data_IF_519047384495
#
_entry.id   IF_519047384495
#
_cell.length_a   1.000
_cell.length_b   1.000
_cell.length_c   1.000
_cell.angle_alpha   90.00
_cell.angle_beta   90.00
_cell.angle_gamma   90.00
#
_symmetry.space_group_name_H-M   'P 1'
#
loop_
_entity.id
_entity.type
_entity.pdbx_description
1 polymer ?
#
# COMPACT_ATOMS: atom_id res chain seq x y z
N UNK A 1 -8.38 -9.33 -5.98
CA UNK A 1 -9.20 -8.64 -5.50
C UNK A 1 -8.55 -7.18 -5.75
N UNK A 2 -8.74 -5.89 -5.90
CA UNK A 2 -8.14 -4.60 -6.75
C UNK A 2 -8.74 -3.52 -6.16
N UNK A 3 -8.28 -2.48 -5.91
CA UNK A 3 -8.92 -1.26 -5.54
C UNK A 3 -8.83 -0.56 -6.93
N UNK A 4 -10.05 0.20 -7.38
CA UNK A 4 -10.40 1.87 -7.91
C UNK A 4 -10.66 2.70 -7.73
N UNK A 5 -9.82 3.36 -7.87
CA UNK A 5 -10.45 5.41 -7.69
C UNK A 5 -11.23 5.84 -8.08
N UNK A 6 -11.77 4.67 -8.91
CA UNK A 6 -13.63 5.37 -9.37
C UNK A 6 -13.31 6.23 -10.47
N UNK A 7 -11.91 5.74 -11.01
CA UNK A 7 -11.83 6.92 -12.89
C UNK A 7 -11.61 8.44 -12.79
N UNK A 8 -11.29 8.40 -11.32
CA UNK A 8 -10.73 10.36 -11.20
C UNK A 8 -10.11 10.64 -9.77
N UNK A 9 -9.41 9.60 -9.99
CA UNK A 9 -8.30 9.34 -8.55
C UNK A 9 -9.10 9.78 -7.24
N UNK A 10 -10.56 9.23 -7.05
CA UNK A 10 -11.29 9.59 -5.76
C UNK A 10 -12.66 8.91 -5.78
N UNK A 11 -13.13 8.36 -5.01
CA UNK A 11 -14.14 7.49 -4.99
C UNK A 11 -15.44 8.54 -4.27
N UNK A 12 -15.16 9.78 -3.84
CA UNK A 12 -15.83 11.13 -3.09
C UNK A 12 -16.72 11.48 -3.31
N UNK A 13 -17.01 11.10 -5.16
CA UNK A 13 -18.01 11.59 -5.40
C UNK A 13 -18.55 10.75 -6.72
N UNK A 14 -18.58 9.39 -6.46
CA UNK A 14 -18.34 8.53 -7.46
C UNK A 14 -19.51 6.92 -6.58
N UNK A 15 -20.30 6.56 -7.24
CA UNK A 15 -21.44 5.87 -6.43
C UNK A 15 -20.66 4.57 -7.57
N UNK A 16 -19.53 4.01 -8.06
CA UNK A 16 -19.19 2.93 -8.47
C UNK A 16 -18.45 2.15 -7.27
N UNK A 17 -18.57 0.85 -7.10
CA UNK A 17 -17.71 0.14 -5.83
C UNK A 17 -16.52 0.17 -6.36
N UNK A 18 -15.60 0.65 -5.59
CA UNK A 18 -13.83 0.85 -5.68
C UNK A 18 -13.18 -0.44 -5.41
N UNK A 19 -13.76 -1.69 -4.96
CA UNK A 19 -13.22 -2.55 -4.61
C UNK A 19 -13.92 -3.93 -5.80
N UNK A 20 -13.34 -4.36 -6.72
CA UNK A 20 -13.00 -5.18 -7.53
C UNK A 20 -12.37 -6.68 -7.43
N UNK A 21 -13.17 -7.66 -7.52
CA UNK A 21 -13.01 -8.98 -7.70
C UNK A 21 -12.66 -9.44 -8.91
N UNK A 22 -11.45 -9.73 -9.83
CA UNK A 22 -11.06 -10.15 -11.23
C UNK A 22 -11.14 -11.55 -10.86
N UNK A 23 -11.72 -12.04 -12.22
CA UNK A 23 -11.29 -13.48 -12.63
C UNK A 23 -9.97 -13.21 -13.83
N UNK A 24 -9.35 -14.56 -13.95
CA UNK A 24 -7.82 -14.73 -14.72
C UNK A 24 -8.12 -13.89 -16.18
N UNK A 25 -9.28 -13.55 -16.41
CA UNK A 25 -9.47 -13.03 -18.19
C UNK A 25 -9.72 -11.40 -18.12
N UNK A 26 -9.65 -11.47 -16.66
CA UNK A 26 -9.62 -9.47 -15.88
C UNK A 26 -11.08 -8.64 -16.00
N UNK A 27 -12.12 -10.19 -16.25
CA UNK A 27 -13.73 -9.68 -16.05
C UNK A 27 -14.02 -9.68 -14.20
N UNK A 28 -14.93 -8.69 -14.29
CA UNK A 28 -15.36 -7.97 -13.01
C UNK A 28 -16.37 -9.22 -12.26
N UNK A 29 -15.72 -10.15 -11.80
CA UNK A 29 -17.32 -11.11 -11.36
C UNK A 29 -17.42 -10.35 -10.25
N UNK A 30 -16.90 -9.46 -9.23
CA UNK A 30 -17.81 -9.30 -7.48
C UNK A 30 -17.27 -7.72 -7.64
N UNK A 31 -18.04 -6.98 -7.17
CA UNK A 31 -18.01 -5.46 -6.81
C UNK A 31 -18.47 -5.03 -5.39
N UNK A 32 -18.09 -4.48 -4.48
CA UNK A 32 -18.46 -3.43 -3.55
C UNK A 32 -17.94 -2.38 -3.10
N UNK A 33 -18.25 -1.36 -1.91
CA UNK A 33 -17.89 -0.42 -1.69
C UNK A 33 -18.49 0.52 -1.87
N UNK A 34 -19.22 0.61 -2.99
CA UNK A 34 -19.50 2.10 -2.99
C UNK A 34 -19.81 3.16 -1.63
N UNK A 35 -19.58 4.15 -1.85
CA UNK A 35 -20.53 5.60 -1.13
C UNK A 35 -19.73 5.11 0.66
N UNK A 36 -18.70 3.73 0.82
CA UNK A 36 -18.00 3.61 1.70
C UNK A 36 -16.39 3.60 2.37
N UNK A 37 -15.83 4.58 0.87
CA UNK A 37 -14.18 4.56 0.58
C UNK A 37 -14.25 6.21 -0.62
N UNK A 38 -12.99 6.54 0.14
CA UNK A 38 -13.08 7.96 -0.45
C UNK A 38 -11.83 7.33 -1.34
N UNK A 39 -10.71 6.99 -1.08
CA UNK A 39 -9.51 6.67 -1.59
C UNK A 39 -8.77 5.20 -1.17
N UNK A 40 -9.22 4.09 -1.84
CA UNK A 40 -8.53 3.11 -1.77
C UNK A 40 -7.17 2.92 -1.95
N UNK A 41 -6.36 2.02 -1.08
CA UNK A 41 -5.37 2.26 -1.37
C UNK A 41 -4.53 0.90 -1.22
N UNK A 42 -3.87 0.70 0.21
CA UNK A 42 -3.04 -1.01 -0.01
C UNK A 42 -4.51 -1.79 0.96
N UNK A 43 -4.04 -2.76 0.41
CA UNK A 43 -5.08 -4.15 0.69
C UNK A 43 -4.46 -5.42 0.82
N UNK A 44 -5.48 -6.47 1.90
CA UNK A 44 -5.00 -7.91 1.83
C UNK A 44 -5.84 -8.25 2.02
N UNK A 45 -6.12 -9.48 1.91
CA UNK A 45 -7.10 -10.88 1.81
C UNK A 45 -6.31 -12.06 2.80
N UNK A 46 -7.52 -11.86 4.23
CA UNK A 46 -6.87 -12.98 5.00
C UNK A 46 -7.61 -14.19 5.13
N UNK A 47 -7.03 -14.75 5.96
CA UNK A 47 -7.13 -16.45 5.79
C UNK A 47 -8.51 -16.98 5.32
N UNK A 48 -9.46 -16.37 5.94
CA UNK A 48 -10.90 -16.32 6.02
C UNK A 48 -11.70 -15.89 5.00
N UNK A 49 -10.46 -15.23 4.17
CA UNK A 49 -11.10 -14.50 2.54
C UNK A 49 -11.84 -13.12 2.58
N UNK A 50 -11.45 -12.73 4.09
CA UNK A 50 -12.14 -11.16 3.86
C UNK A 50 -11.12 -10.06 3.98
N UNK A 51 -11.93 -9.30 2.97
CA UNK A 51 -10.90 -7.83 1.93
C UNK A 51 -10.38 -6.78 3.15
N UNK A 52 -9.60 -6.58 3.41
CA UNK A 52 -9.12 -5.77 4.31
C UNK A 52 -8.48 -4.46 3.62
N UNK A 53 -9.23 -3.06 3.32
CA UNK A 53 -8.65 -2.34 2.48
C UNK A 53 -8.28 -1.05 3.18
N UNK A 54 -7.24 -0.37 2.82
CA UNK A 54 -6.89 1.19 3.55
C UNK A 54 -7.86 2.58 2.63
N UNK A 55 -8.26 3.30 3.38
CA UNK A 55 -8.76 4.13 3.06
C UNK A 55 -7.75 5.91 3.27
N UNK A 56 -7.42 5.77 2.65
CA UNK A 56 -5.81 6.93 2.96
C UNK A 56 -6.02 8.38 3.33
N UNK A 57 -7.19 9.08 2.58
CA UNK A 57 -7.50 10.38 2.67
C UNK A 57 -8.87 10.53 3.03
N UNK A 58 -9.13 12.14 3.98
CA UNK A 58 -10.26 12.10 4.22
C UNK A 58 -11.41 12.75 2.59
N UNK A 59 -12.63 13.34 2.11
CA UNK A 59 -12.65 13.81 1.20
C UNK A 59 -12.26 15.40 1.21
N UNK A 60 -11.39 15.47 -0.07
CA UNK A 60 -11.52 17.37 0.39
C UNK A 60 -13.04 18.22 0.30
N UNK A 61 -12.58 19.71 0.75
CA UNK A 61 -13.39 20.52 0.85
C UNK A 61 -14.59 20.73 0.06
N UNK A 62 -13.45 20.68 -1.92
CA UNK A 62 -14.17 20.51 -3.00
C UNK A 62 -15.23 19.25 -3.11
N UNK A 63 -14.59 18.20 -2.85
CA UNK A 63 -15.81 16.91 -2.81
C UNK A 63 -16.71 17.08 -1.54
N UNK A 64 -16.79 17.47 -0.70
CA UNK A 64 -17.28 17.49 0.31
C UNK A 64 -18.70 18.44 -0.25
N UNK A 65 -18.38 19.69 -0.93
CA UNK A 65 -19.59 20.42 -1.67
C UNK A 65 -20.30 19.62 -2.76
N UNK A 66 -19.84 19.07 -3.19
CA UNK A 66 -20.26 18.12 -4.48
C UNK A 66 -21.00 17.30 -3.63
N UNK A 67 -20.81 16.25 -2.54
CA UNK A 67 -21.62 15.24 -2.05
C UNK A 67 -20.94 15.21 -0.49
N UNK A 68 -22.01 15.85 -0.03
CA UNK A 68 -21.86 15.96 1.47
C UNK A 68 -21.67 14.76 2.27
N UNK A 69 -21.78 13.48 1.86
CA UNK A 69 -22.08 12.09 2.16
C UNK A 69 -20.90 11.14 2.25
N UNK A 70 -19.84 12.25 1.75
CA UNK A 70 -18.52 11.76 1.41
C UNK A 70 -17.74 12.13 3.14
N UNK A 71 -18.58 12.63 4.17
CA UNK A 71 -17.87 13.29 4.84
C UNK A 71 -17.99 12.27 6.42
N UNK A 72 -16.50 12.32 6.93
CA UNK A 72 -16.35 11.20 8.01
C UNK A 72 -16.07 9.70 7.31
N UNK A 73 -15.31 9.78 5.85
CA UNK A 73 -14.93 9.04 5.67
C UNK A 73 -12.92 8.70 5.29
N UNK A 74 -12.63 7.85 5.16
CA UNK A 74 -11.27 7.94 4.96
C UNK A 74 -10.24 8.43 6.23
N UNK A 75 -9.05 8.12 6.01
CA UNK A 75 -7.94 8.17 7.61
C UNK A 75 -8.06 6.23 8.15
N UNK A 76 -8.96 5.48 7.11
CA UNK A 76 -9.46 4.21 8.01
C UNK A 76 -8.62 2.96 7.27
N UNK A 77 -8.92 1.79 8.12
CA UNK A 77 -8.82 1.18 7.65
C UNK A 77 -10.29 0.27 7.80
N UNK A 78 -10.54 -0.71 6.60
CA UNK A 78 -11.79 -1.03 6.80
C UNK A 78 -11.81 -2.69 6.51
N UNK A 79 -12.54 -3.74 6.69
CA UNK A 79 -12.63 -5.28 6.86
C UNK A 79 -13.99 -5.32 6.40
N UNK A 80 -13.87 -6.41 4.97
CA UNK A 80 -15.27 -6.71 4.62
C UNK A 80 -14.85 -8.13 4.52
N UNK A 81 -16.55 -8.55 4.79
CA UNK A 81 -16.48 -9.97 4.55
C UNK A 81 -16.69 -10.34 2.84
N UNK A 82 -16.27 -11.71 2.87
CA UNK A 82 -15.87 -11.63 1.33
C UNK A 82 -17.34 -11.59 0.33
N UNK A 83 -18.69 -11.36 0.69
CA UNK A 83 -19.41 -10.85 0.04
C UNK A 83 -19.63 -9.31 0.55
N UNK A 84 -18.38 -8.71 0.76
CA UNK A 84 -18.63 -7.40 0.96
C UNK A 84 -19.50 -6.34 2.12
N UNK A 85 -19.76 -6.99 3.04
CA UNK A 85 -20.15 -6.40 4.58
C UNK A 85 -19.16 -5.86 4.98
N UNK A 86 -19.28 -4.60 5.47
CA UNK A 86 -18.38 -4.01 6.26
C UNK A 86 -18.26 -4.54 8.03
N UNK A 87 -17.23 -5.48 8.39
CA UNK A 87 -17.10 -6.02 9.32
C UNK A 87 -16.29 -5.02 10.43
N UNK A 88 -15.71 -4.34 10.23
CA UNK A 88 -14.71 -3.60 11.04
C UNK A 88 -14.27 -2.30 10.62
N UNK A 89 -13.96 -1.19 11.61
CA UNK A 89 -13.47 -0.28 10.82
C UNK A 89 -12.59 -0.08 11.82
N UNK A 90 -10.95 0.21 11.36
CA UNK A 90 -10.14 1.07 12.47
C UNK A 90 -9.75 2.48 11.65
N UNK A 91 -9.23 3.26 12.91
CA UNK A 91 -9.63 4.59 12.96
C UNK A 91 -10.91 5.56 13.13
N UNK A 92 -10.71 6.76 12.74
CA UNK A 92 -11.68 7.44 13.03
C UNK A 92 -11.95 8.24 11.68
N UNK A 93 -13.11 7.90 10.87
CA UNK A 93 -13.49 8.01 9.63
C UNK A 93 -13.25 10.12 9.52
N UNK A 94 -12.58 10.44 8.51
CA UNK A 94 -12.78 12.00 8.20
C UNK A 94 -11.42 12.48 9.04
N UNK A 95 -10.90 12.48 9.98
CA UNK A 95 -9.78 12.71 10.77
C UNK A 95 -8.98 12.16 10.93
N UNK A 96 -7.70 12.85 10.93
CA UNK A 96 -6.36 11.97 10.78
C UNK A 96 -5.70 12.33 12.04
N UNK A 97 -4.75 11.36 12.49
CA UNK A 97 -4.23 12.03 13.82
C UNK A 97 -2.75 10.78 14.48
N UNK A 98 -3.65 10.18 15.33
CA UNK A 98 -2.39 9.33 16.12
C UNK A 98 -3.23 8.11 16.56
N UNK A 99 -2.47 6.93 16.60
CA UNK A 99 -3.31 6.00 16.90
C UNK A 99 -3.24 6.09 18.77
N UNK A 100 -4.63 5.41 19.41
CA UNK A 100 -5.04 4.03 18.88
C UNK A 100 -6.44 4.66 17.92
N UNK A 101 -6.40 5.64 18.47
CA UNK A 101 -8.19 6.46 17.48
C UNK A 101 -7.72 6.40 16.07
N UNK A 102 -6.91 7.42 15.84
CA UNK A 102 -6.54 7.85 14.10
C UNK A 102 -5.30 6.89 13.51
N UNK A 103 -5.61 6.86 12.11
CA UNK A 103 -4.19 7.24 11.21
C UNK A 103 -4.48 8.99 10.50
N UNK A 104 -3.16 8.97 9.96
CA UNK A 104 -3.05 10.35 9.28
C UNK A 104 -2.40 9.32 7.87
N UNK A 105 -3.57 9.45 7.01
CA UNK A 105 -3.23 8.85 5.58
C UNK A 105 -2.27 7.68 5.31
N UNK A 106 -3.30 6.32 6.10
CA UNK A 106 -2.40 5.45 6.08
C UNK A 106 -2.41 4.46 4.76
N UNK A 107 -1.12 4.41 4.56
CA UNK A 107 -0.77 3.41 3.39
C UNK A 107 -1.00 1.80 2.22
N UNK A 108 -0.55 1.34 3.83
CA UNK A 108 -0.89 -0.56 3.66
C UNK A 108 -1.54 -0.71 4.98
N UNK A 109 -1.86 -2.22 4.46
CA UNK A 109 -2.51 -3.08 5.93
C UNK A 109 -2.19 -4.76 5.41
N UNK A 110 -1.53 -5.28 6.77
CA UNK A 110 -0.94 -6.61 6.37
C UNK A 110 -1.74 -7.26 7.31
N UNK A 111 -2.16 -8.61 7.23
CA UNK A 111 -2.84 -9.62 8.22
C UNK A 111 -1.77 -10.86 8.33
N UNK A 112 -1.44 -10.85 9.32
CA UNK A 112 -0.36 -11.84 9.80
C UNK A 112 -0.78 -12.98 10.23
N UNK A 113 -0.62 -14.26 9.97
CA UNK A 113 -0.74 -15.43 10.11
C UNK A 113 -1.44 -15.46 11.76
N UNK A 114 -0.99 -14.54 12.64
CA UNK A 114 -1.99 -15.12 14.02
C UNK A 114 -2.97 -14.12 13.99
N UNK A 115 -3.24 -13.62 13.12
CA UNK A 115 -4.67 -12.53 13.02
C UNK A 115 -3.86 -11.04 12.95
N UNK A 116 -3.18 -10.79 13.42
CA UNK A 116 -2.13 -9.51 14.09
C UNK A 116 -2.43 -8.65 12.65
N UNK A 117 -2.98 -7.04 13.23
CA UNK A 117 -2.75 -6.46 11.66
C UNK A 117 -1.97 -5.28 11.67
N UNK A 118 -1.14 -5.69 10.90
CA UNK A 118 -0.35 -4.23 10.67
C UNK A 118 -0.67 -3.21 9.55
N UNK A 119 -0.26 -1.79 10.19
CA UNK A 119 -0.87 -0.37 9.15
C UNK A 119 0.19 0.23 8.83
N UNK A 120 0.84 0.35 8.26
CA UNK A 120 1.49 1.32 7.78
C UNK A 120 0.94 2.92 7.41
N UNK A 121 1.21 3.71 8.31
CA UNK A 121 0.65 5.09 8.06
C UNK A 121 1.62 6.38 8.03
N UNK A 122 1.76 7.04 6.96
CA UNK A 122 1.52 7.97 6.84
C UNK A 122 1.96 8.29 5.50
N UNK A 123 1.25 8.39 4.29
CA UNK A 123 1.71 8.78 3.13
C UNK A 123 2.30 9.74 2.32
N UNK A 124 1.94 11.01 3.03
CA UNK A 124 2.90 12.17 2.39
C UNK A 124 4.33 12.66 2.94
N UNK A 125 4.72 11.67 4.08
CA UNK A 125 5.69 11.75 4.78
C UNK A 125 7.18 11.64 3.38
N UNK A 126 6.91 10.85 2.67
CA UNK A 126 8.05 11.06 1.51
C UNK A 126 9.02 12.49 1.23
N UNK A 127 7.41 13.41 1.25
CA UNK A 127 8.18 14.97 0.85
C UNK A 127 8.69 15.66 1.25
N UNK A 128 8.63 15.33 2.64
CA UNK A 128 9.03 16.06 4.08
C UNK A 128 10.72 16.19 3.69
N UNK A 129 11.27 17.42 3.60
CA UNK A 129 12.71 17.36 4.06
C UNK A 129 13.33 17.11 5.16
N UNK A 130 12.51 17.63 6.17
CA UNK A 130 12.82 17.83 7.53
C UNK A 130 11.60 17.54 8.49
N UNK A 131 11.90 17.03 9.44
CA UNK A 131 11.48 16.49 10.77
C UNK A 131 10.51 17.70 11.32
N UNK A 132 9.16 17.68 11.61
CA UNK A 132 8.84 18.59 12.04
C UNK A 132 7.87 18.03 13.47
N UNK A 133 7.68 18.81 14.35
CA UNK A 133 6.78 18.18 15.84
C UNK A 133 5.61 17.49 15.61
N UNK A 134 4.91 17.71 14.12
CA UNK A 134 4.00 16.78 13.68
C UNK A 134 4.44 15.66 12.72
N UNK A 135 5.53 15.74 12.33
CA UNK A 135 6.02 14.71 11.05
C UNK A 135 5.86 13.20 11.94
N UNK A 136 5.05 11.89 10.77
CA UNK A 136 4.92 10.82 11.82
C UNK A 136 5.03 10.14 10.12
N UNK A 137 5.34 9.19 10.50
CA UNK A 137 5.46 8.05 9.51
C UNK A 137 6.12 6.38 11.03
N UNK A 138 4.88 5.68 10.45
CA UNK A 138 4.69 4.66 11.94
C UNK A 138 4.38 3.43 10.80
N UNK A 139 4.61 2.05 11.73
CA UNK A 139 3.68 1.09 11.95
C UNK A 139 2.84 1.08 12.73
N UNK A 140 1.58 0.96 12.85
CA UNK A 140 0.65 0.24 14.21
C UNK A 140 0.41 -1.29 13.85
N UNK A 141 0.18 -1.70 15.10
CA UNK A 141 0.07 -2.88 15.61
C UNK A 141 -1.46 -3.21 16.25
N UNK A 142 -2.43 -3.52 15.76
CA UNK A 142 -3.50 -4.19 16.25
C UNK A 142 -3.82 -6.13 16.41
N UNK A 143 -4.75 -5.67 17.28
CA UNK A 143 -4.84 -7.53 17.52
C UNK A 143 -5.83 -7.97 16.48
N UNK A 144 -6.76 -9.38 16.58
CA UNK A 144 -7.23 -9.19 15.55
C UNK A 144 -8.49 -9.24 15.56
N UNK A 145 -8.67 -8.88 16.61
CA UNK A 145 -10.19 -7.85 17.50
C UNK A 145 -10.71 -6.16 17.03
N UNK A 146 -9.77 -5.57 16.36
CA UNK A 146 -8.97 -4.42 16.60
C UNK A 146 -8.62 -3.88 17.38
N UNK A 147 -8.65 -4.28 18.84
CA UNK A 147 -7.32 -3.48 19.82
C UNK A 147 -5.91 -3.23 19.63
N UNK A 148 -6.04 -2.04 19.99
CA UNK A 148 -4.25 -1.28 19.58
C UNK A 148 -3.65 -2.27 20.30
N UNK A 149 -2.52 -3.21 19.39
CA UNK A 149 -1.54 -3.48 20.46
C UNK A 149 -0.25 -2.10 20.70
N UNK A 150 0.30 -1.45 19.68
CA UNK A 150 1.49 -0.87 19.60
C UNK A 150 1.65 -0.10 18.31
N UNK A 151 2.96 0.86 18.06
CA UNK A 151 3.14 1.39 17.05
C UNK A 151 4.81 1.28 16.93
N UNK A 152 5.62 1.83 16.19
CA UNK A 152 7.13 1.85 16.41
C UNK A 152 7.52 2.93 15.07
N UNK A 153 8.26 3.06 14.90
CA UNK A 153 8.70 4.03 13.53
C UNK A 153 8.41 5.65 14.03
N UNK A 154 8.96 6.34 13.13
CA UNK A 154 8.54 7.56 13.57
C UNK A 154 9.28 8.33 11.40
N UNK A 155 9.26 9.27 11.39
CA UNK A 155 10.15 10.14 10.49
C UNK A 155 11.36 10.06 10.75
N UNK A 156 11.97 9.93 9.62
CA UNK A 156 13.61 9.92 9.63
C UNK A 156 14.30 9.04 8.62
N UNK A 157 15.83 9.27 8.77
CA UNK A 157 16.15 8.36 7.88
C UNK A 157 17.14 7.44 8.39
N UNK A 158 17.31 6.93 9.68
CA UNK A 158 18.23 5.79 10.10
C UNK A 158 16.89 4.57 10.40
N UNK A 159 17.88 3.34 11.32
CA UNK A 159 17.55 2.23 10.68
C UNK A 159 16.10 2.37 12.14
N UNK A 160 15.13 1.73 11.66
CA UNK A 160 13.75 2.12 12.21
C UNK A 160 12.87 3.66 12.00
N UNK A 161 13.47 4.52 11.49
CA UNK A 161 12.58 5.79 10.91
C UNK A 161 12.29 5.06 9.27
N UNK A 162 11.35 5.79 9.37
CA UNK A 162 10.33 5.96 7.82
C UNK A 162 10.34 7.36 6.92
N UNK A 163 10.49 7.46 5.62
CA UNK A 163 9.60 8.21 4.89
C UNK A 163 8.88 8.14 4.46
N UNK A 164 7.56 7.62 4.53
CA UNK A 164 6.53 7.08 4.21
C UNK A 164 6.58 5.50 3.72
N UNK A 165 6.95 4.48 5.32
CA UNK A 165 6.38 3.28 4.81
C UNK A 165 5.30 3.12 3.63
N UNK A 166 5.14 2.30 2.33
CA UNK A 166 4.29 1.95 1.38
C UNK A 166 3.65 1.16 1.08
N UNK A 167 4.36 0.03 1.77
CA UNK A 167 3.69 -1.18 1.73
C UNK A 167 4.23 -2.25 2.46
N UNK A 168 3.48 -3.38 2.36
CA UNK A 168 4.31 -4.16 4.14
C UNK A 168 3.83 -5.91 3.38
N UNK A 169 5.06 -6.45 3.39
CA UNK A 169 5.00 -7.83 3.04
C UNK A 169 5.35 -8.33 4.02
N UNK A 170 4.82 -10.10 4.27
CA UNK A 170 5.55 -10.71 5.53
C UNK A 170 6.31 -12.25 4.78
N UNK A 171 7.12 -12.53 5.09
CA UNK A 171 7.95 -13.63 4.47
C UNK A 171 7.54 -14.90 5.11
N UNK A 172 7.83 -16.12 4.80
CA UNK A 172 7.30 -17.73 5.56
C UNK A 172 8.06 -17.75 7.28
N UNK A 173 8.45 -16.77 7.61
CA UNK A 173 9.49 -16.85 9.06
C UNK A 173 8.78 -16.21 9.52
N UNK A 174 7.64 -15.22 8.92
CA UNK A 174 7.18 -13.78 9.91
C UNK A 174 7.76 -12.89 10.06
N UNK A 175 9.09 -12.40 8.95
CA UNK A 175 9.45 -11.27 9.10
C UNK A 175 9.08 -10.01 8.03
N UNK A 176 8.71 -8.99 8.92
CA UNK A 176 8.19 -7.60 8.05
C UNK A 176 9.16 -6.89 7.35
N UNK A 177 8.31 -7.03 5.97
CA UNK A 177 9.39 -6.42 4.82
C UNK A 177 8.22 -4.78 4.92
N UNK A 178 9.21 -3.67 5.10
CA UNK A 178 8.63 -2.45 4.95
C UNK A 178 9.33 -1.62 3.63
N UNK A 179 8.25 -1.62 2.94
CA UNK A 179 8.88 -0.49 1.70
C UNK A 179 9.00 0.80 2.14
N UNK A 180 9.88 1.27 2.78
CA UNK A 180 10.22 2.77 2.83
C UNK A 180 10.48 3.48 1.50
N UNK A 181 9.53 4.26 0.82
CA UNK A 181 9.52 4.70 -0.40
C UNK A 181 10.10 5.76 0.00
N UNK A 182 10.18 6.73 0.53
CA UNK A 182 10.78 8.14 0.71
C UNK A 182 12.26 7.73 0.83
N UNK A 183 13.24 6.86 1.42
CA UNK A 183 14.53 6.59 1.63
C UNK A 183 14.74 5.54 0.53
N UNK A 184 13.88 5.24 -0.86
CA UNK A 184 14.79 4.05 -1.29
C UNK A 184 15.04 2.42 -1.08
N UNK A 185 14.17 2.43 0.45
CA UNK A 185 15.01 1.17 1.12
C UNK A 185 13.70 0.38 1.52
N UNK A 186 13.99 -1.03 1.23
CA UNK A 186 13.33 -2.08 1.95
C UNK A 186 13.71 -2.28 3.26
N UNK A 187 13.12 -2.07 4.61
CA UNK A 187 13.66 -2.07 6.10
C UNK A 187 12.49 -3.43 6.52
N UNK A 188 13.46 -4.37 7.42
CA UNK A 188 13.42 -5.68 7.39
C UNK A 188 12.80 -5.60 9.26
N UNK A 189 11.67 -6.19 9.37
CA UNK A 189 11.90 -6.26 11.10
C UNK A 189 11.10 -7.35 11.64
N UNK A 190 11.22 -7.60 13.09
CA UNK A 190 10.34 -9.25 13.51
C UNK A 190 8.75 -8.42 13.52
N UNK A 191 8.08 -9.29 14.08
CA UNK A 191 6.42 -8.82 14.46
C UNK A 191 6.90 -7.78 16.00
N UNK A 192 7.42 -7.73 16.23
CA UNK A 192 7.47 -6.96 17.52
C UNK A 192 8.36 -4.95 17.56
N UNK A 193 8.69 -5.14 15.84
CA UNK A 193 9.24 -3.99 15.37
C UNK A 193 10.80 -3.99 16.07
N UNK A 194 11.38 -4.77 16.02
CA UNK A 194 12.87 -4.68 16.04
C UNK A 194 13.39 -4.89 15.02
N UNK A 195 14.27 -3.75 14.33
CA UNK A 195 14.98 -3.76 12.79
C UNK A 195 15.86 -4.76 13.11
N UNK A 196 15.78 -5.38 11.92
CA UNK A 196 16.81 -6.57 11.46
C UNK A 196 17.50 -6.61 10.23
N UNK A 197 17.32 -5.50 9.44
CA UNK A 197 18.28 -5.52 8.06
C UNK A 197 18.03 -4.36 7.12
N UNK A 198 18.76 -3.85 6.32
CA UNK A 198 18.11 -2.88 5.34
C UNK A 198 18.73 -2.90 4.37
N UNK A 199 17.65 -2.90 3.17
CA UNK A 199 17.89 -3.42 2.25
C UNK A 199 17.67 -1.91 0.99
N UNK A 200 19.22 -1.84 0.17
CA UNK A 200 18.47 -0.27 -0.89
C UNK A 200 18.54 -0.86 -2.16
N UNK A 201 18.94 -2.64 -2.66
CA UNK A 201 19.28 -3.00 -4.17
C UNK A 201 17.89 -3.06 -4.89
N UNK A 202 16.38 -3.09 -3.82
CA UNK A 202 15.36 -2.82 -4.75
C UNK A 202 14.94 -1.61 -5.14
N UNK A 203 15.53 -0.30 -4.85
CA UNK A 203 15.25 0.62 -5.05
C UNK A 203 13.85 1.50 -4.51
N UNK A 204 13.09 2.35 -5.42
CA UNK A 204 12.11 3.42 -4.78
C UNK A 204 10.33 2.62 -4.72
N UNK A 205 10.64 1.62 -3.84
CA UNK A 205 9.43 0.53 -3.73
C UNK A 205 8.14 1.34 -3.55
N UNK A 206 6.96 0.90 -4.39
CA UNK A 206 5.50 1.32 -4.15
C UNK A 206 5.06 -0.06 -3.83
N UNK A 207 5.31 -0.93 -3.94
CA UNK A 207 4.27 -2.14 -3.85
C UNK A 207 5.41 -3.48 -3.27
N UNK A 208 5.11 -4.01 -2.32
CA UNK A 208 5.83 -5.64 -2.09
C UNK A 208 4.69 -6.62 -2.06
N UNK A 209 5.12 -7.67 -2.76
CA UNK A 209 4.91 -9.33 -2.28
C UNK A 209 5.69 -9.73 -2.14
N UNK A 210 5.15 -11.12 -0.89
CA UNK A 210 5.89 -12.11 -0.86
C UNK A 210 5.46 -13.36 -1.07
N UNK A 211 5.74 -14.41 -1.73
CA UNK A 211 4.69 -15.43 -2.17
C UNK A 211 5.25 -16.37 -0.87
N UNK A 212 4.66 -16.45 -0.34
CA UNK A 212 5.36 -16.97 1.23
C UNK A 212 5.75 -18.62 1.04
N UNK A 213 5.51 -19.35 -0.37
CA UNK A 213 5.66 -20.64 -0.20
C UNK A 213 7.18 -20.98 -1.31
N UNK A 214 7.25 -20.37 -1.26
CA UNK A 214 8.49 -20.00 -1.94
C UNK A 214 9.89 -18.98 -1.56
N UNK A 215 9.03 -17.93 -0.60
CA UNK A 215 10.20 -16.14 -0.42
C UNK A 215 10.54 -16.00 -1.25
N UNK A 216 9.47 -15.70 -3.04
CA UNK A 216 10.34 -14.97 -3.95
C UNK A 216 9.50 -13.30 -3.52
N UNK A 217 10.20 -12.50 -3.43
CA UNK A 217 9.87 -11.21 -3.47
C UNK A 217 9.67 -10.18 -4.49
N UNK A 218 8.89 -9.73 -4.44
CA UNK A 218 8.23 -9.10 -5.86
C UNK A 218 8.40 -7.52 -5.57
N UNK A 219 9.03 -6.79 -5.73
CA UNK A 219 9.17 -5.77 -5.53
C UNK A 219 8.89 -4.31 -6.59
N UNK A 220 7.85 -3.78 -6.79
CA UNK A 220 7.57 -2.69 -7.63
C UNK A 220 7.38 -1.43 -8.10
N UNK A 221 8.68 -0.57 -8.86
CA UNK A 221 9.28 0.66 -8.32
C UNK A 221 8.43 1.45 -9.45
N UNK A 222 7.31 2.61 -9.00
CA UNK A 222 6.71 2.96 -10.19
C UNK A 222 7.17 5.05 -10.18
N UNK A 223 8.05 5.13 -9.11
CA UNK A 223 8.10 6.35 -9.45
C UNK A 223 9.88 7.06 -9.79
N UNK A 224 10.76 5.98 -9.71
CA UNK A 224 12.08 6.64 -9.65
C UNK A 224 12.35 7.36 -11.21
N UNK A 225 13.13 8.54 -10.40
CA UNK A 225 13.30 9.32 -11.88
C UNK A 225 13.99 10.33 -11.19
N UNK A 226 14.73 10.72 -11.73
CA UNK A 226 16.08 11.70 -11.22
C UNK A 226 15.91 12.80 -9.61
N UNK A 227 14.63 13.39 -9.99
CA UNK A 227 14.25 13.75 -8.64
C UNK A 227 14.25 13.23 -7.32
N UNK A 228 13.64 11.83 -7.81
CA UNK A 228 13.23 11.29 -6.32
C UNK A 228 13.82 9.54 -5.80
N UNK A 229 14.63 9.26 -7.05
CA UNK A 229 15.55 8.80 -6.95
C UNK A 229 16.88 8.22 -7.72
N UNK A 230 17.51 9.63 -7.44
CA UNK A 230 18.98 10.17 -8.44
C UNK A 230 19.53 8.47 -8.53
N UNK A 231 20.65 8.65 -9.62
CA UNK A 231 21.75 7.52 -9.50
C UNK A 231 21.11 6.32 -10.73
N UNK A 232 20.17 6.82 -11.19
CA UNK A 232 19.83 5.81 -12.79
C UNK A 232 18.92 4.74 -12.52
N UNK A 233 18.26 4.70 -11.38
CA UNK A 233 16.92 3.83 -11.20
C UNK A 233 15.84 4.02 -12.41
N UNK A 234 15.46 2.60 -12.29
CA UNK A 234 14.82 2.63 -13.90
C UNK A 234 13.51 1.95 -12.92
N UNK A 235 12.02 2.63 -13.57
CA UNK A 235 10.77 1.78 -12.98
C UNK A 235 10.72 0.65 -13.53
N UNK A 236 9.98 -0.10 -12.31
CA UNK A 236 9.92 -1.67 -12.74
C UNK A 236 9.69 -2.58 -11.77
N UNK A 237 9.43 -3.68 -12.31
CA UNK A 237 9.57 -4.67 -11.05
C UNK A 237 10.99 -5.44 -10.83
N UNK A 238 11.28 -5.80 -9.69
CA UNK A 238 12.48 -6.49 -9.14
C UNK A 238 11.71 -7.39 -8.85
N UNK A 239 12.17 -8.56 -8.73
CA UNK A 239 12.03 -10.10 -8.51
C UNK A 239 13.10 -11.06 -7.65
N UNK A 240 13.34 -10.99 -6.56
CA UNK A 240 14.10 -11.81 -5.94
C UNK A 240 13.73 -12.49 -4.32
N UNK A 241 14.79 -12.80 -3.89
CA UNK A 241 14.88 -13.68 -2.90
C UNK A 241 14.87 -12.76 -1.37
N UNK A 242 13.71 -13.04 -0.89
CA UNK A 242 13.15 -12.34 0.60
C UNK A 242 14.53 -13.12 1.23
N UNK A 243 14.74 -14.16 1.47
CA UNK A 243 16.07 -14.93 2.19
C UNK A 243 16.95 -14.49 2.34
N UNK A 244 17.50 -13.40 0.86
CA UNK A 244 19.05 -13.14 0.91
C UNK A 244 19.36 -12.23 0.40
N UNK A 245 18.15 -10.98 0.23
CA UNK A 245 18.15 -10.20 -0.47
C UNK A 245 18.62 -9.97 -1.88
N UNK A 246 18.60 -10.88 -2.92
CA UNK A 246 19.39 -11.16 -4.29
C UNK A 246 18.43 -10.57 -5.14
N UNK A 247 18.74 -9.62 -5.73
CA UNK A 247 17.42 -9.18 -7.03
C UNK A 247 18.17 -9.90 -7.91
N UNK A 248 17.23 -11.04 -8.49
CA UNK A 248 17.26 -12.03 -9.95
C UNK A 248 16.73 -11.28 -11.03
N UNK A 249 15.78 -10.92 -11.21
CA UNK A 249 15.33 -10.84 -12.30
C UNK A 249 14.55 -8.84 -12.15
N UNK A 250 14.69 -8.21 -13.25
CA UNK A 250 14.49 -7.22 -13.38
C UNK A 250 13.42 -6.51 -14.78
N UNK A 251 11.92 -6.92 -14.48
CA UNK A 251 11.52 -5.93 -15.24
C UNK A 251 10.73 -4.86 -15.94
N UNK A 252 11.22 -4.26 -16.91
CA UNK A 252 11.09 -2.51 -16.99
C UNK A 252 9.78 -2.55 -16.77
N UNK A 253 9.50 -1.31 -16.99
CA UNK A 253 8.05 -0.42 -17.42
C UNK A 253 7.84 -0.59 -19.27
N UNK A 254 6.93 -1.27 -19.25
CA UNK A 254 6.49 -1.16 -20.65
C UNK A 254 6.34 -0.40 -21.49
N UNK A 255 6.23 1.07 -20.86
CA UNK A 255 5.95 1.87 -22.10
C UNK A 255 7.00 3.26 -21.68
N UNK A 256 7.77 3.09 -22.85
CA UNK A 256 9.02 4.70 -22.63
C UNK A 256 8.80 5.64 -22.70
N UNK A 257 7.99 5.98 -23.24
CA UNK A 257 7.67 6.85 -23.89
C UNK A 257 6.84 8.42 -23.39
N UNK A 258 6.30 8.01 -21.82
CA UNK A 258 5.83 8.87 -20.75
C UNK A 258 6.81 9.49 -20.49
N UNK A 259 6.25 10.99 -19.98
CA UNK A 259 6.56 11.98 -19.13
C UNK A 259 7.23 11.57 -17.72
N UNK A 260 8.17 11.95 -17.69
CA UNK A 260 8.78 11.91 -16.30
C UNK A 260 7.90 12.50 -15.42
N UNK A 261 8.40 11.51 -14.01
CA UNK A 261 7.88 12.22 -12.42
C UNK A 261 6.84 11.20 -12.32
N UNK A 262 6.43 11.79 -10.90
CA UNK A 262 5.21 11.06 -10.20
C UNK A 262 3.39 11.13 -10.78
N UNK A 263 3.63 12.25 -11.36
CA UNK A 263 1.98 12.24 -11.91
C UNK A 263 2.02 12.16 -13.12
N UNK A 264 2.78 11.96 -13.83
CA UNK A 264 2.77 11.20 -15.69
C UNK A 264 2.79 10.41 -16.01
N UNK A 265 3.52 9.65 -15.47
CA UNK A 265 4.23 8.09 -15.96
C UNK A 265 3.58 6.94 -15.39
N UNK A 266 2.79 6.23 -16.03
CA UNK A 266 1.84 4.91 -15.92
C UNK A 266 3.76 4.37 -15.97
N UNK A 267 3.06 3.24 -15.45
CA UNK A 267 4.32 2.03 -14.95
C UNK A 267 4.06 0.84 -14.70
N UNK A 268 4.90 -0.17 -14.23
CA UNK A 268 4.02 -1.35 -14.28
C UNK A 268 3.31 -1.59 -12.77
N UNK A 269 2.72 0.04 -12.15
CA UNK A 269 2.00 0.09 -11.51
C UNK A 269 2.08 0.61 -9.71
N UNK A 270 1.77 0.33 -8.98
CA UNK A 270 1.69 1.03 -7.41
C UNK A 270 1.60 -0.73 -6.41
N UNK A 271 0.60 -1.47 -7.10
CA UNK A 271 0.17 -2.51 -5.97
C UNK A 271 0.37 -3.51 -7.05
N UNK A 272 1.25 -4.69 -6.22
CA UNK A 272 1.96 -6.08 -7.33
C UNK A 272 1.34 -7.16 -6.14
N UNK A 273 0.64 -8.46 -6.61
CA UNK A 273 0.26 -9.46 -6.37
C UNK A 273 0.90 -10.75 -7.39
N UNK A 274 0.88 -12.11 -6.62
CA UNK A 274 1.35 -13.17 -8.19
C UNK A 274 0.15 -14.44 -7.37
N UNK A 275 -0.46 -14.48 -8.79
CA UNK A 275 -1.02 -15.77 -8.62
C UNK A 275 -0.63 -17.12 -8.05
N UNK A 276 -1.18 -18.17 -7.87
CA UNK A 276 -0.31 -19.61 -8.08
C UNK A 276 0.28 -20.09 -9.10
N UNK A 277 -0.06 -19.61 -10.05
CA UNK A 277 0.86 -20.19 -11.13
C UNK A 277 2.06 -19.46 -11.88
N UNK A 278 2.29 -18.57 -10.96
CA UNK A 278 3.14 -17.40 -10.99
C UNK A 278 3.08 -16.47 -11.91
N UNK A 279 1.88 -16.16 -11.97
CA UNK A 279 1.13 -14.75 -13.35
C UNK A 279 1.62 -13.52 -12.10
N UNK A 280 1.85 -12.15 -12.24
CA UNK A 280 1.90 -10.72 -11.69
C UNK A 280 0.78 -10.06 -12.39
N UNK A 281 0.47 -9.54 -11.20
CA UNK A 281 -0.89 -8.29 -11.62
C UNK A 281 -0.11 -7.25 -11.22
N UNK A 282 -0.08 -6.24 -11.73
CA UNK A 282 0.37 -4.72 -11.00
C UNK A 282 -0.94 -3.83 -11.62
N UNK A 283 -1.18 -3.27 -10.37
CA UNK A 283 -2.16 -1.94 -10.53
C UNK A 283 -2.02 -0.81 -10.87
N UNK A 284 -2.12 -0.07 -11.93
CA UNK A 284 -1.43 1.35 -12.43
C UNK A 284 -2.36 2.02 -12.14
N UNK A 285 -1.92 3.48 -11.83
CA UNK A 285 -2.41 4.61 -11.23
C UNK A 285 -2.68 5.65 -12.36
N UNK A 286 -1.97 5.70 -13.44
CA UNK A 286 -2.44 6.29 -13.91
C UNK A 286 -0.94 6.80 -14.84
N UNK A 287 -0.75 7.29 -16.34
CA UNK A 287 -2.16 7.65 -17.08
C UNK A 287 -3.07 6.39 -18.00
N UNK A 288 -2.35 5.43 -17.84
CA UNK A 288 -3.23 4.06 -18.00
C UNK A 288 -3.60 3.37 -16.67
N UNK A 289 -4.68 3.86 -16.35
CA UNK A 289 -5.43 3.41 -15.12
C UNK A 289 -6.15 1.72 -15.56
N UNK A 290 -5.45 0.73 -14.48
CA UNK A 290 -5.74 -0.69 -15.02
C UNK A 290 -4.93 -1.13 -14.11
N UNK A 291 -4.53 -2.29 -14.57
CA UNK A 291 -4.00 -3.69 -14.13
C UNK A 291 -2.89 -4.40 -15.21
N UNK A 292 -1.49 -4.49 -15.44
CA UNK A 292 -0.95 -5.09 -15.78
C UNK A 292 -0.92 -6.54 -15.86
N UNK A 293 -0.55 -7.22 -16.38
CA UNK A 293 -0.47 -8.58 -16.22
C UNK A 293 0.91 -9.52 -16.93
N UNK A 294 1.68 -9.55 -16.44
CA UNK A 294 2.65 -9.73 -17.08
C UNK A 294 2.98 -11.38 -16.78
#
# INVERSE_FOLDING_TARGET
WAGDRCGSNSCATSNVDPIVKLDPQGNVVQSFGANLIIWPHGMDVDADGNVWVVDARAATARELEENPAAAGKGHTVLKFSPNGELLMTLGTGGEAGDPPTYFDAPNDVLIAPNGNIFVADTHGAQFQDEAGPTAKSRISIFAPDGSFIKSFGEWGFEDGQFRSPHSLAMDSQGRLFVADRGNNRIQIFDQDGNHQDTWYQFSRISGLFIDKSTDMLYAIDSESDPNYNPGGWRKGLRVGSAKTGEVMYFIPEHVSERASGMGGTGSMGEGVTVDRNGVVYAGEVGPIQGMTKX
#
